data_IF_182208607787
#
_entry.id   IF_182208607787
#
_cell.length_a   1.000
_cell.length_b   1.000
_cell.length_c   1.000
_cell.angle_alpha   90.00
_cell.angle_beta   90.00
_cell.angle_gamma   90.00
#
_symmetry.space_group_name_H-M   'P 1'
#
loop_
_entity.id
_entity.type
_entity.pdbx_description
1 polymer ?
#
# COMPACT_ATOMS: atom_id res chain seq x y z
N UNK A 1 -37.43 11.85 -15.07
CA UNK A 1 -37.38 9.83 -15.65
C UNK A 1 -35.88 9.23 -14.91
N UNK A 2 -36.15 8.66 -14.59
CA UNK A 2 -35.05 7.83 -13.25
C UNK A 2 -34.50 7.48 -14.11
N UNK A 3 -32.97 7.11 -14.85
CA UNK A 3 -32.26 6.17 -15.23
C UNK A 3 -31.93 5.00 -14.44
N UNK A 4 -32.72 3.70 -14.67
CA UNK A 4 -32.44 2.43 -13.98
C UNK A 4 -31.58 1.92 -14.76
N UNK A 5 -30.56 1.58 -14.71
CA UNK A 5 -29.76 0.74 -15.24
C UNK A 5 -30.13 -0.70 -15.33
N UNK A 6 -30.63 -0.98 -15.87
CA UNK A 6 -31.06 -2.34 -16.25
C UNK A 6 -30.16 -3.57 -16.63
N UNK A 7 -30.06 -4.75 -16.38
CA UNK A 7 -28.49 -5.91 -16.61
C UNK A 7 -28.39 -5.84 -17.86
N UNK A 8 -29.47 -5.27 -19.27
CA UNK A 8 -29.36 -5.09 -20.68
C UNK A 8 -27.82 -4.21 -21.05
N UNK A 9 -27.78 -3.40 -20.23
CA UNK A 9 -27.17 -2.12 -20.63
C UNK A 9 -25.92 -2.44 -20.21
N UNK A 10 -25.60 -2.96 -19.31
CA UNK A 10 -24.03 -3.70 -19.32
C UNK A 10 -22.99 -4.59 -19.83
N UNK A 11 -24.24 -6.00 -20.34
CA UNK A 11 -23.85 -6.77 -21.27
C UNK A 11 -23.60 -6.77 -22.71
N UNK A 12 -23.97 -5.81 -23.22
CA UNK A 12 -24.01 -5.85 -24.47
C UNK A 12 -22.61 -5.00 -25.09
N UNK A 13 -21.43 -5.22 -25.32
CA UNK A 13 -20.77 -4.24 -26.27
C UNK A 13 -19.41 -5.58 -26.16
N UNK A 14 -19.34 -6.21 -26.77
CA UNK A 14 -18.34 -7.73 -27.58
C UNK A 14 -17.82 -6.69 -28.70
N UNK A 15 -17.20 -6.10 -28.60
CA UNK A 15 -16.53 -5.18 -29.77
C UNK A 15 -14.45 -5.71 -29.54
N UNK A 16 -14.28 -6.17 -30.74
CA UNK A 16 -12.84 -7.14 -30.61
C UNK A 16 -11.67 -5.46 -30.27
N UNK A 17 -10.94 -6.07 -29.46
CA UNK A 17 -9.95 -5.65 -29.41
C UNK A 17 -9.17 -5.49 -30.49
N UNK A 18 -8.49 -4.73 -31.02
CA UNK A 18 -7.61 -5.12 -32.54
C UNK A 18 -6.38 -4.49 -31.79
N UNK A 19 -5.49 -5.91 -31.77
CA UNK A 19 -4.61 -6.23 -31.19
C UNK A 19 -2.84 -4.93 -32.05
N UNK A 20 -2.60 -4.33 -31.09
CA UNK A 20 -0.99 -3.64 -31.20
C UNK A 20 -0.62 -5.17 -31.11
N UNK A 21 0.23 -5.68 -32.29
CA UNK A 21 0.66 -6.95 -32.72
C UNK A 21 2.38 -6.25 -31.91
N UNK A 22 2.96 -6.37 -30.91
CA UNK A 22 4.31 -6.04 -30.86
C UNK A 22 5.22 -6.92 -29.64
N UNK A 23 5.66 -8.28 -30.23
CA UNK A 23 6.48 -9.09 -29.29
C UNK A 23 5.39 -10.16 -28.81
N UNK A 24 5.30 -11.47 -29.57
CA UNK A 24 4.47 -12.75 -28.93
C UNK A 24 5.48 -13.45 -28.03
N UNK A 25 5.07 -12.73 -26.80
CA UNK A 25 4.71 -13.35 -25.50
C UNK A 25 3.47 -14.19 -25.26
N UNK A 26 2.59 -15.20 -25.52
CA UNK A 26 1.55 -15.67 -25.28
C UNK A 26 1.00 -15.36 -23.66
N UNK A 27 0.41 -14.39 -22.99
CA UNK A 27 0.45 -14.01 -21.49
C UNK A 27 -1.25 -15.20 -21.49
N UNK A 28 -0.56 -16.56 -20.42
CA UNK A 28 -1.38 -17.18 -19.84
C UNK A 28 -3.08 -16.26 -19.49
N UNK A 29 -3.47 -17.13 -19.91
CA UNK A 29 -5.07 -16.46 -20.00
C UNK A 29 -5.30 -16.14 -18.50
N UNK A 30 -5.63 -15.28 -17.94
CA UNK A 30 -6.35 -14.95 -16.89
C UNK A 30 -7.57 -16.45 -16.30
N UNK A 31 -6.71 -16.61 -15.22
CA UNK A 31 -8.49 -17.14 -14.65
C UNK A 31 -9.05 -16.97 -13.42
N UNK A 32 -8.62 -15.75 -13.48
CA UNK A 32 -9.90 -14.54 -12.11
C UNK A 32 -11.16 -14.76 -12.72
N UNK A 33 -12.00 -15.15 -11.90
CA UNK A 33 -13.69 -15.57 -11.98
C UNK A 33 -14.47 -14.67 -11.36
N UNK A 34 -15.65 -13.77 -11.06
CA UNK A 34 -16.59 -13.57 -10.74
C UNK A 34 -17.39 -14.29 -10.56
N UNK A 35 -18.20 -14.96 -9.79
CA UNK A 35 -19.51 -15.62 -9.45
C UNK A 35 -20.64 -14.62 -10.22
N UNK A 36 -21.27 -14.77 -11.26
CA UNK A 36 -21.54 -14.18 -11.79
C UNK A 36 -23.46 -14.24 -11.07
N UNK A 37 -23.87 -15.19 -10.28
CA UNK A 37 -25.53 -15.23 -10.11
C UNK A 37 -25.27 -14.58 -8.73
N UNK A 38 -24.04 -13.83 -8.38
CA UNK A 38 -24.12 -12.07 -6.96
C UNK A 38 -24.73 -11.12 -8.19
N UNK A 39 -25.89 -10.63 -7.37
CA UNK A 39 -26.55 -9.69 -7.98
C UNK A 39 -25.71 -8.58 -7.20
N UNK A 40 -25.76 -7.38 -8.50
CA UNK A 40 -25.48 -6.01 -7.73
C UNK A 40 -26.07 -5.23 -7.41
N UNK A 41 -25.26 -4.51 -5.90
CA UNK A 41 -26.52 -3.48 -5.46
C UNK A 41 -27.40 -2.40 -6.42
N UNK A 42 -28.57 -2.28 -6.17
CA UNK A 42 -29.20 -1.05 -7.31
C UNK A 42 -28.08 0.14 -6.71
N UNK A 43 -27.95 1.15 -7.36
CA UNK A 43 -27.05 1.98 -7.03
C UNK A 43 -28.00 3.35 -8.21
N UNK A 44 -28.90 3.65 -7.86
CA UNK A 44 -29.65 4.66 -8.39
C UNK A 44 -29.06 5.93 -8.78
N UNK A 45 -28.08 6.48 -9.48
CA UNK A 45 -27.14 7.29 -10.08
C UNK A 45 -28.11 8.59 -10.08
N UNK A 46 -27.68 9.35 -9.28
CA UNK A 46 -28.13 10.89 -9.30
C UNK A 46 -27.85 11.53 -10.57
N UNK A 47 -29.30 12.66 -10.92
CA UNK A 47 -29.33 13.24 -12.36
C UNK A 47 -28.30 14.48 -12.10
N UNK A 48 -27.51 14.52 -13.60
CA UNK A 48 -26.45 15.42 -14.11
C UNK A 48 -25.45 15.23 -12.74
N UNK A 49 -24.95 14.45 -12.43
CA UNK A 49 -23.67 13.80 -11.26
C UNK A 49 -22.53 13.77 -12.06
N UNK A 50 -22.15 14.45 -11.08
CA UNK A 50 -20.62 15.18 -11.45
C UNK A 50 -19.46 14.67 -10.43
N UNK A 51 -18.48 14.09 -10.75
CA UNK A 51 -17.60 13.43 -9.93
C UNK A 51 -15.99 14.21 -10.07
N UNK A 52 -15.87 14.71 -8.32
CA UNK A 52 -13.95 14.98 -8.58
C UNK A 52 -12.98 13.48 -7.36
N UNK A 53 -12.52 12.51 -8.07
CA UNK A 53 -11.81 12.19 -7.65
C UNK A 53 -10.41 12.73 -7.44
N UNK A 54 -10.29 12.47 -6.02
CA UNK A 54 -8.76 12.61 -5.88
C UNK A 54 -7.85 11.52 -5.71
N UNK A 55 -6.07 11.49 -6.23
CA UNK A 55 -5.60 9.79 -5.31
C UNK A 55 -4.04 10.73 -5.78
N UNK A 56 -3.05 9.35 -5.08
CA UNK A 56 -2.17 9.97 -5.55
C UNK A 56 -1.39 9.72 -6.59
N UNK A 57 -0.56 10.58 -7.32
CA UNK A 57 0.58 10.28 -8.36
C UNK A 57 1.21 9.09 -8.44
N UNK A 58 1.09 8.58 -9.84
CA UNK A 58 1.88 6.90 -10.06
C UNK A 58 3.06 7.69 -9.48
N UNK A 59 3.66 6.24 -9.36
CA UNK A 59 5.25 5.53 -9.04
C UNK A 59 5.12 4.47 -10.70
N UNK A 60 4.34 4.03 -10.76
CA UNK A 60 4.25 3.26 -12.24
C UNK A 60 3.37 3.97 -13.74
N UNK A 61 4.06 4.28 -14.15
CA UNK A 61 3.56 5.28 -15.39
C UNK A 61 2.21 4.86 -16.12
N UNK A 62 1.68 3.12 -16.48
CA UNK A 62 0.43 2.82 -16.44
C UNK A 62 -0.66 2.77 -15.64
N UNK A 63 -0.40 3.19 -14.49
CA UNK A 63 -1.04 3.43 -13.46
C UNK A 63 -2.65 4.64 -13.48
N UNK A 64 -1.99 5.80 -13.83
CA UNK A 64 -2.58 6.82 -14.05
C UNK A 64 -3.01 7.00 -15.51
N UNK A 65 -2.43 6.43 -16.52
CA UNK A 65 -3.09 6.38 -17.96
C UNK A 65 -4.28 5.01 -18.10
N UNK A 66 -4.26 4.00 -17.30
CA UNK A 66 -5.52 2.92 -17.93
C UNK A 66 -6.02 3.64 -16.50
N UNK A 67 -6.20 4.44 -15.40
CA UNK A 67 -7.48 4.48 -14.27
C UNK A 67 -7.55 5.38 -14.88
N UNK A 68 -7.24 6.46 -15.89
CA UNK A 68 -7.79 7.67 -16.41
C UNK A 68 -8.29 7.25 -17.89
N UNK A 69 -8.29 6.02 -18.54
CA UNK A 69 -8.97 5.49 -19.47
C UNK A 69 -10.19 4.77 -19.08
N UNK A 70 -10.16 4.30 -17.89
CA UNK A 70 -11.47 3.82 -17.52
C UNK A 70 -12.19 4.73 -16.97
N UNK A 71 -11.75 5.60 -16.11
CA UNK A 71 -12.84 6.79 -15.70
C UNK A 71 -13.21 6.96 -16.99
N UNK A 72 -12.94 7.44 -17.81
CA UNK A 72 -13.47 8.10 -19.41
C UNK A 72 -14.31 7.36 -19.69
N UNK A 73 -14.42 5.77 -19.89
CA UNK A 73 -15.35 4.49 -20.26
C UNK A 73 -16.52 4.73 -19.64
N UNK A 74 -16.07 5.26 -17.72
CA UNK A 74 -17.58 5.12 -17.34
C UNK A 74 -18.48 6.35 -17.37
N UNK A 75 -17.87 7.53 -17.84
CA UNK A 75 -18.20 8.83 -18.02
C UNK A 75 -19.03 8.47 -19.68
N UNK A 76 -18.71 7.97 -20.27
CA UNK A 76 -19.38 7.52 -21.88
C UNK A 76 -20.66 6.20 -21.71
N UNK A 77 -20.15 5.47 -20.68
CA UNK A 77 -21.27 4.90 -20.06
C UNK A 77 -22.36 5.09 -19.58
N UNK A 78 -22.32 6.10 -18.86
CA UNK A 78 -23.68 6.07 -17.27
C UNK A 78 -23.67 7.39 -17.66
N UNK A 79 -23.12 8.48 -18.76
CA UNK A 79 -22.97 9.81 -18.42
C UNK A 79 -22.56 10.53 -17.68
N UNK A 80 -22.22 9.85 -15.73
CA UNK A 80 -21.18 11.06 -15.02
C UNK A 80 -20.22 12.05 -15.85
N UNK A 81 -20.16 13.32 -15.12
CA UNK A 81 -18.60 13.49 -15.83
C UNK A 81 -18.09 13.33 -14.44
N UNK A 82 -16.49 12.50 -14.73
CA UNK A 82 -15.36 11.89 -13.86
C UNK A 82 -14.60 12.70 -13.86
N UNK A 83 -13.93 13.92 -13.05
CA UNK A 83 -13.26 14.32 -13.26
C UNK A 83 -11.86 13.76 -12.20
N UNK A 84 -10.51 13.30 -12.57
CA UNK A 84 -9.60 12.86 -11.95
C UNK A 84 -8.55 13.73 -11.16
N UNK A 85 -8.04 13.87 -10.26
CA UNK A 85 -7.20 14.97 -10.13
C UNK A 85 -6.01 14.39 -8.75
N UNK A 86 -4.80 14.14 -9.02
CA UNK A 86 -3.60 13.44 -8.68
C UNK A 86 -2.97 14.51 -8.12
N UNK A 87 -2.23 13.99 -6.55
CA UNK A 87 -1.25 15.06 -5.60
C UNK A 87 -0.48 13.81 -5.33
N UNK A 88 1.03 14.84 -4.63
CA UNK A 88 2.05 13.79 -4.20
C UNK A 88 1.59 12.71 -3.00
N UNK A 89 2.18 12.24 -2.98
CA UNK A 89 2.12 10.87 -1.70
C UNK A 89 2.09 11.52 -0.21
N UNK A 90 2.87 12.64 -0.06
CA UNK A 90 2.77 13.03 1.20
C UNK A 90 1.74 14.22 1.37
N UNK A 91 1.18 14.70 0.26
CA UNK A 91 0.11 15.78 0.81
C UNK A 91 -1.24 14.91 0.48
N UNK A 92 -1.37 13.83 0.20
CA UNK A 92 -3.07 13.02 0.17
C UNK A 92 -3.60 13.34 1.45
N UNK A 93 -3.00 13.28 2.63
CA UNK A 93 -3.00 12.79 4.03
C UNK A 93 -3.41 14.22 4.62
N UNK A 94 -2.90 15.51 4.03
CA UNK A 94 -3.09 16.42 3.97
C UNK A 94 -4.32 17.23 3.43
N UNK A 95 -4.41 16.83 2.12
CA UNK A 95 -5.81 17.03 1.19
C UNK A 95 -7.22 16.22 1.90
N UNK A 96 -6.98 14.86 2.49
CA UNK A 96 -8.15 14.48 2.88
C UNK A 96 -8.31 15.21 4.18
N UNK A 97 -7.46 15.33 5.01
CA UNK A 97 -7.60 16.07 6.28
C UNK A 97 -8.62 17.43 6.02
N UNK A 98 -8.34 18.17 5.04
CA UNK A 98 -8.86 19.23 5.11
C UNK A 98 -10.14 19.11 4.17
N UNK A 99 -10.51 18.38 3.41
CA UNK A 99 -11.66 17.52 3.14
C UNK A 99 -12.63 17.36 3.89
N UNK A 100 -11.95 16.42 4.89
CA UNK A 100 -13.03 15.61 5.68
C UNK A 100 -13.39 17.40 6.84
N UNK A 101 -12.60 18.13 7.04
CA UNK A 101 -12.86 18.93 8.26
C UNK A 101 -13.60 20.25 7.44
N UNK A 102 -13.58 20.45 6.77
CA UNK A 102 -14.30 21.29 5.55
C UNK A 102 -15.58 21.18 5.05
N UNK A 103 -15.82 19.65 5.39
CA UNK A 103 -16.93 19.16 4.40
C UNK A 103 -17.11 19.84 2.99
N UNK A 104 -15.91 19.89 2.22
CA UNK A 104 -15.55 20.47 0.90
C UNK A 104 -14.87 19.81 0.04
N UNK A 105 -14.66 19.94 -1.02
CA UNK A 105 -13.69 19.77 -1.71
C UNK A 105 -13.80 18.10 -2.97
N UNK A 106 -13.09 17.17 -3.30
CA UNK A 106 -13.30 16.25 -3.88
C UNK A 106 -14.62 14.80 -3.40
N UNK A 107 -15.22 14.81 -3.97
CA UNK A 107 -16.45 13.45 -3.66
C UNK A 107 -16.01 12.48 -3.26
N UNK A 108 -14.67 11.86 -3.71
CA UNK A 108 -14.03 10.71 -3.29
C UNK A 108 -12.87 10.94 -3.41
N UNK A 109 -12.10 10.22 -2.12
CA UNK A 109 -10.47 10.30 -2.21
C UNK A 109 -10.29 8.74 -1.81
N UNK A 110 -9.29 8.30 -2.75
CA UNK A 110 -8.14 7.13 -2.72
C UNK A 110 -7.33 7.55 -2.14
N UNK A 111 -7.50 7.32 -1.04
CA UNK A 111 -6.71 7.77 0.10
C UNK A 111 -5.24 6.34 0.37
N UNK A 112 -4.55 6.75 1.42
CA UNK A 112 -3.96 5.50 2.09
C UNK A 112 -5.10 4.93 3.15
N UNK A 113 -4.29 3.59 3.57
CA UNK A 113 -5.33 2.50 4.11
C UNK A 113 -5.64 2.84 5.65
N UNK A 114 -5.18 3.75 6.75
CA UNK A 114 -5.93 4.08 7.60
C UNK A 114 -6.70 4.91 7.69
N UNK A 115 -6.97 6.25 6.24
CA UNK A 115 -7.75 7.10 6.04
C UNK A 115 -9.15 7.12 6.41
N UNK A 116 -9.92 5.92 6.72
CA UNK A 116 -11.24 6.12 6.45
C UNK A 116 -11.46 5.67 8.47
N UNK A 117 -10.86 5.26 8.88
CA UNK A 117 -10.42 5.17 10.51
C UNK A 117 -10.77 6.26 10.98
N UNK A 118 -9.61 7.26 10.50
CA UNK A 118 -9.26 8.73 11.14
C UNK A 118 -10.33 9.15 10.93
N UNK A 119 -11.41 9.60 9.80
CA UNK A 119 -12.26 10.31 8.96
C UNK A 119 -14.03 9.33 9.34
N UNK A 120 -13.92 8.55 9.44
CA UNK A 120 -15.06 7.06 9.79
C UNK A 120 -16.61 8.38 9.48
N UNK A 121 -16.47 9.11 10.42
CA UNK A 121 -17.97 9.99 11.08
C UNK A 121 -18.39 10.65 9.40
N UNK A 122 -17.37 11.15 8.80
CA UNK A 122 -17.27 11.88 7.80
C UNK A 122 -17.64 11.30 5.88
N UNK A 123 -17.62 10.16 6.55
CA UNK A 123 -17.26 9.12 5.15
C UNK A 123 -19.18 8.17 5.15
N UNK A 124 -19.72 8.25 3.94
CA UNK A 124 -20.57 7.26 3.35
C UNK A 124 -20.06 5.98 3.43
N UNK A 125 -21.15 5.08 4.15
CA UNK A 125 -20.41 3.87 4.65
C UNK A 125 -21.06 3.26 3.11
N UNK A 126 -20.01 2.56 2.52
CA UNK A 126 -20.22 1.57 1.20
C UNK A 126 -20.33 0.24 1.33
N UNK A 127 -21.09 -0.31 2.26
CA UNK A 127 -21.44 -1.96 2.26
C UNK A 127 -21.64 -2.48 1.29
N UNK A 128 -22.93 -1.90 0.97
CA UNK A 128 -23.49 -2.43 0.20
C UNK A 128 -22.45 -2.93 -1.09
N UNK A 129 -21.95 -2.13 -1.10
CA UNK A 129 -20.84 -2.71 -2.77
C UNK A 129 -19.45 -3.12 -2.23
N UNK A 130 -19.37 -3.27 -1.74
CA UNK A 130 -17.45 -4.34 -0.63
C UNK A 130 -18.50 -5.46 -0.46
N UNK A 131 -19.66 -5.59 0.01
CA UNK A 131 -20.01 -7.00 0.73
C UNK A 131 -20.47 -7.75 -0.83
N UNK A 132 -20.97 -6.84 -1.81
CA UNK A 132 -21.13 -7.54 -3.61
C UNK A 132 -19.79 -7.74 -4.09
N UNK A 133 -18.90 -7.02 -4.28
CA UNK A 133 -17.70 -7.62 -4.63
C UNK A 133 -16.95 -8.33 -3.62
N UNK A 134 -16.88 -8.91 -2.18
CA UNK A 134 -16.69 -9.83 -1.97
C UNK A 134 -17.30 -10.80 -2.16
N UNK A 135 -18.13 -11.01 -2.28
CA UNK A 135 -19.53 -12.13 -2.33
C UNK A 135 -19.06 -12.78 -3.74
N UNK A 136 -18.67 -11.68 -4.84
CA UNK A 136 -18.91 -11.73 -6.21
C UNK A 136 -17.32 -12.50 -6.66
N UNK A 137 -16.22 -12.14 -5.80
CA UNK A 137 -14.82 -12.35 -5.70
C UNK A 137 -13.66 -13.11 -4.67
N UNK A 138 -14.82 -14.11 -3.94
CA UNK A 138 -14.23 -14.77 -2.95
C UNK A 138 -13.96 -14.67 -2.07
N UNK A 139 -14.00 -13.14 -1.35
CA UNK A 139 -14.21 -12.69 -0.02
C UNK A 139 -13.12 -11.99 -0.80
N UNK A 140 -12.77 -10.69 0.36
CA UNK A 140 -11.64 -9.89 0.61
C UNK A 140 -10.57 -10.57 1.84
N UNK A 141 -9.43 -10.18 1.03
CA UNK A 141 -8.22 -10.47 1.86
C UNK A 141 -8.14 -10.01 3.18
N UNK A 142 -7.52 -10.57 4.36
CA UNK A 142 -7.10 -10.16 5.59
C UNK A 142 -7.04 -8.67 6.10
N UNK A 143 -6.24 -8.36 5.27
CA UNK A 143 -5.42 -6.69 5.70
C UNK A 143 -6.65 -5.74 5.04
N UNK A 144 -7.28 -6.44 3.71
CA UNK A 144 -8.34 -5.51 3.17
C UNK A 144 -9.81 -5.45 3.51
N UNK A 145 -9.77 -6.69 4.33
CA UNK A 145 -11.17 -6.47 5.18
C UNK A 145 -11.04 -5.68 6.12
N UNK A 146 -10.15 -5.46 6.90
CA UNK A 146 -9.50 -4.63 8.32
C UNK A 146 -9.17 -3.53 8.27
N UNK A 147 -8.91 -3.09 7.04
CA UNK A 147 -8.65 -1.99 6.98
C UNK A 147 -9.68 -0.88 6.27
N UNK A 148 -10.69 -1.79 5.43
CA UNK A 148 -12.24 -1.32 5.24
C UNK A 148 -13.49 -1.75 6.13
N UNK A 149 -13.24 -2.35 6.79
CA UNK A 149 -14.68 -2.14 8.19
C UNK A 149 -13.76 -1.29 8.86
N UNK A 150 -14.99 -0.71 9.72
CA UNK A 150 -14.80 0.13 11.08
C UNK A 150 -14.70 -1.12 12.32
N UNK A 151 -13.76 -1.09 13.02
CA UNK A 151 -13.42 -1.86 14.13
C UNK A 151 -14.95 -2.35 14.90
N UNK A 152 -15.16 -3.38 15.17
CA UNK A 152 -16.01 -3.70 15.84
C UNK A 152 -17.36 -4.33 15.44
N UNK A 153 -17.76 -3.45 13.80
CA UNK A 153 -18.71 -3.68 13.30
C UNK A 153 -18.75 -4.34 12.20
N UNK A 154 -19.78 -4.27 11.48
CA UNK A 154 -20.09 -4.85 10.35
C UNK A 154 -19.59 -3.96 8.95
N UNK A 155 -19.91 -2.39 9.16
CA UNK A 155 -20.08 -1.43 8.28
C UNK A 155 -18.82 -1.09 7.88
N UNK A 156 -18.59 -0.78 6.43
CA UNK A 156 -17.44 -0.93 5.73
C UNK A 156 -17.68 1.03 5.78
N UNK A 157 -16.83 1.51 6.44
CA UNK A 157 -16.35 2.95 5.86
C UNK A 157 -15.28 3.37 5.07
N UNK A 158 -14.67 2.71 4.37
CA UNK A 158 -13.68 2.35 2.96
C UNK A 158 -14.01 1.86 2.32
N UNK A 159 -13.36 1.78 0.99
CA UNK A 159 -13.54 0.60 0.24
C UNK A 159 -11.83 0.26 -0.04
N UNK A 160 -11.13 -0.78 0.33
CA UNK A 160 -9.91 -0.72 0.01
C UNK A 160 -9.38 -1.67 -1.52
N UNK A 161 -8.77 -0.79 -2.24
CA UNK A 161 -8.74 -0.67 -3.84
C UNK A 161 -7.35 -1.06 -4.79
N UNK A 162 -6.80 -1.47 -3.55
CA UNK A 162 -5.38 -1.87 -4.15
C UNK A 162 -4.29 -2.00 -3.04
N UNK A 163 -3.34 -2.91 -3.25
CA UNK A 163 -1.94 -2.81 -2.20
C UNK A 163 -1.00 -3.42 -2.78
N UNK A 164 0.15 -2.64 -1.80
CA UNK A 164 1.32 -3.42 -2.34
C UNK A 164 2.15 -3.17 -0.76
N UNK A 165 3.37 -4.81 -0.90
CA UNK A 165 4.15 -5.06 0.13
C UNK A 165 5.45 -4.32 -0.46
N UNK A 166 5.90 -3.99 1.23
CA UNK A 166 7.56 -3.75 0.60
C UNK A 166 8.56 -5.04 1.48
N UNK A 167 8.61 -5.73 0.52
CA UNK A 167 9.59 -6.94 0.42
C UNK A 167 10.74 -6.41 0.64
N UNK A 168 12.23 -6.85 0.26
CA UNK A 168 13.38 -6.53 0.38
C UNK A 168 13.84 -6.83 -0.82
N UNK A 169 13.90 -5.75 -1.23
CA UNK A 169 14.61 -5.57 -2.54
C UNK A 169 16.60 -6.06 -2.42
N UNK A 170 16.86 -6.73 -3.00
CA UNK A 170 18.55 -7.01 -3.00
C UNK A 170 19.41 -7.48 -4.50
N UNK A 171 20.31 -7.07 -4.42
CA UNK A 171 20.98 -7.21 -5.74
C UNK A 171 21.72 -8.70 -5.53
N UNK A 172 21.65 -9.50 -6.44
CA UNK A 172 22.00 -10.70 -6.22
C UNK A 172 23.73 -10.79 -6.18
N UNK A 173 24.02 -10.30 -7.43
CA UNK A 173 25.87 -10.39 -7.36
C UNK A 173 26.13 -9.72 -6.20
N UNK A 174 25.76 -8.59 -5.97
CA UNK A 174 26.28 -8.51 -4.16
C UNK A 174 26.14 -8.87 -2.95
N UNK A 175 24.83 -9.56 -2.76
CA UNK A 175 24.52 -10.75 -1.62
C UNK A 175 26.12 -11.95 -1.77
N UNK A 176 26.34 -12.75 -3.35
CA UNK A 176 26.81 -13.19 -3.32
C UNK A 176 28.09 -13.20 -3.18
N UNK A 177 28.90 -11.88 -3.69
CA UNK A 177 29.86 -11.78 -3.23
C UNK A 177 30.43 -11.43 -1.63
N UNK A 178 29.13 -11.17 -0.73
CA UNK A 178 29.95 -11.71 0.40
C UNK A 178 29.32 -12.80 1.58
N UNK A 179 28.88 -14.03 -0.04
CA UNK A 179 29.07 -14.86 0.80
C UNK A 179 27.97 -15.60 1.26
N UNK A 180 26.77 -15.25 0.98
CA UNK A 180 25.63 -15.39 0.73
C UNK A 180 24.74 -15.51 -0.86
N UNK A 181 24.04 -16.77 -0.60
CA UNK A 181 22.70 -17.31 -1.70
C UNK A 181 21.92 -16.24 -2.05
N UNK A 182 21.32 -15.90 -0.60
CA UNK A 182 19.96 -15.27 -0.21
C UNK A 182 20.27 -14.00 1.10
N UNK A 183 19.48 -13.21 1.44
CA UNK A 183 19.20 -12.38 2.61
C UNK A 183 19.08 -13.40 3.86
N UNK A 184 20.07 -13.56 4.55
CA UNK A 184 19.52 -14.47 6.01
C UNK A 184 17.92 -13.75 6.46
N UNK A 185 17.06 -14.70 6.89
CA UNK A 185 15.91 -14.86 7.18
C UNK A 185 15.67 -14.37 8.92
N UNK A 186 16.80 -14.70 9.59
CA UNK A 186 16.72 -13.93 10.76
C UNK A 186 17.53 -12.69 11.03
N UNK A 187 16.99 -11.80 12.52
CA UNK A 187 18.25 -10.59 12.68
C UNK A 187 19.48 -10.53 12.76
N UNK A 188 19.84 -11.34 13.42
CA UNK A 188 21.58 -11.45 13.16
C UNK A 188 22.28 -11.85 12.34
N UNK A 189 22.07 -12.94 11.30
CA UNK A 189 22.78 -13.12 9.99
C UNK A 189 22.23 -11.60 9.05
N UNK A 190 21.23 -11.41 8.91
CA UNK A 190 20.66 -9.94 8.29
C UNK A 190 21.84 -8.87 8.30
N UNK A 191 21.91 -8.53 9.96
CA UNK A 191 22.66 -7.55 10.27
C UNK A 191 24.23 -7.67 9.68
N UNK A 192 24.52 -9.26 9.41
CA UNK A 192 25.98 -9.37 9.65
C UNK A 192 26.02 -9.10 7.93
N UNK A 193 25.01 -9.36 7.35
CA UNK A 193 25.11 -9.03 5.79
C UNK A 193 25.46 -8.15 5.61
N UNK A 194 24.59 -7.29 6.15
CA UNK A 194 25.12 -5.81 5.86
C UNK A 194 25.88 -4.79 5.97
N UNK A 195 26.53 -5.35 7.46
CA UNK A 195 27.72 -4.83 8.01
C UNK A 195 29.07 -5.28 6.58
N UNK A 196 28.82 -6.89 6.28
CA UNK A 196 29.64 -7.08 5.24
C UNK A 196 29.70 -6.44 3.92
N UNK A 197 28.58 -5.95 3.51
CA UNK A 197 28.45 -5.35 2.44
C UNK A 197 28.87 -3.83 2.14
N UNK A 198 28.68 -3.35 3.40
CA UNK A 198 29.41 -1.98 3.99
C UNK A 198 30.41 -2.05 3.80
N UNK A 199 31.32 -3.26 4.07
CA UNK A 199 32.85 -3.23 4.05
C UNK A 199 32.92 -3.15 2.50
N UNK A 200 32.42 -3.91 1.74
CA UNK A 200 32.72 -4.42 0.62
C UNK A 200 32.19 -3.00 -0.55
N UNK A 201 31.91 -1.36 -0.02
CA UNK A 201 31.30 -0.88 -0.23
C UNK A 201 29.96 -0.57 -1.00
N UNK A 202 29.27 -1.77 -0.98
CA UNK A 202 27.96 -2.00 -1.42
C UNK A 202 26.63 -1.63 -0.16
N UNK A 203 26.87 -0.89 0.53
CA UNK A 203 25.77 -0.36 1.49
C UNK A 203 24.05 -0.59 0.99
N UNK A 204 23.54 -0.96 2.46
CA UNK A 204 22.00 -0.70 2.15
C UNK A 204 21.51 0.47 2.17
N UNK A 205 20.21 0.55 2.22
CA UNK A 205 19.65 1.74 2.65
C UNK A 205 17.92 1.41 2.73
N UNK A 206 17.57 1.90 4.18
CA UNK A 206 16.63 1.70 4.20
C UNK A 206 15.91 3.59 4.73
N UNK A 207 14.25 3.71 3.99
CA UNK A 207 14.14 5.27 4.29
C UNK A 207 13.53 5.29 6.12
N UNK A 208 14.27 6.14 6.92
CA UNK A 208 13.79 6.98 8.06
C UNK A 208 13.16 8.70 8.04
N UNK A 209 13.18 9.37 7.25
CA UNK A 209 12.56 9.91 6.54
C UNK A 209 10.80 10.08 6.90
N UNK A 210 10.56 11.02 7.43
CA UNK A 210 8.59 11.22 6.87
C UNK A 210 7.99 10.91 5.38
N UNK A 211 8.74 9.14 4.80
CA UNK A 211 7.97 8.84 4.16
C UNK A 211 6.66 7.81 4.38
N UNK A 212 5.43 7.58 3.47
CA UNK A 212 4.07 7.53 3.88
C UNK A 212 4.25 5.88 3.90
N UNK A 213 5.13 5.41 3.01
CA UNK A 213 4.96 3.82 2.66
C UNK A 213 6.84 3.14 3.07
N UNK A 214 7.44 3.95 2.60
CA UNK A 214 8.87 3.45 3.11
C UNK A 214 9.06 3.54 4.70
N UNK A 215 9.21 5.08 4.65
CA UNK A 215 9.32 4.90 6.12
C UNK A 215 8.65 4.78 7.61
N UNK A 216 7.35 4.60 7.39
CA UNK A 216 6.10 3.94 8.09
C UNK A 216 6.64 2.29 8.11
N UNK A 217 6.89 1.86 6.77
CA UNK A 217 6.83 0.39 6.43
C UNK A 217 8.46 -0.02 7.81
N UNK A 218 9.59 0.37 7.02
CA UNK A 218 9.99 0.21 7.89
C UNK A 218 10.61 0.08 9.55
N UNK A 219 10.05 1.23 9.85
CA UNK A 219 9.86 1.56 11.10
C UNK A 219 8.93 0.30 11.92
N UNK A 220 7.68 -0.11 11.33
CA UNK A 220 7.04 -1.23 11.74
C UNK A 220 7.55 -2.03 11.47
N UNK A 221 8.23 -2.24 11.12
CA UNK A 221 8.86 -3.85 10.83
C UNK A 221 9.84 -3.89 11.85
N UNK A 222 10.69 -2.71 12.06
CA UNK A 222 11.74 -2.89 13.30
C UNK A 222 11.05 -3.08 14.47
N UNK A 223 9.78 -2.38 14.70
CA UNK A 223 8.74 -3.05 15.67
C UNK A 223 8.45 -4.35 16.14
N UNK A 224 8.00 -4.55 15.07
CA UNK A 224 7.54 -6.10 15.02
C UNK A 224 8.49 -7.23 14.84
N UNK A 225 9.57 -7.26 14.40
CA UNK A 225 10.54 -8.37 14.07
C UNK A 225 11.00 -8.49 15.51
N UNK A 226 10.63 -7.70 16.42
CA UNK A 226 11.07 -7.35 17.97
C UNK A 226 9.93 -8.09 18.71
N UNK A 227 8.94 -8.02 17.88
CA UNK A 227 7.87 -8.44 19.01
C UNK A 227 7.29 -6.98 19.74
N UNK A 228 7.93 -6.18 19.75
CA UNK A 228 7.44 -4.49 20.10
C UNK A 228 6.22 -4.10 19.48
N UNK A 229 5.53 -3.52 19.70
CA UNK A 229 4.45 -2.97 19.23
C UNK A 229 3.62 -1.67 19.61
N UNK A 230 3.19 -0.27 19.06
CA UNK A 230 2.65 0.47 19.60
C UNK A 230 1.83 0.85 20.45
N UNK A 231 0.74 -0.25 20.20
CA UNK A 231 -0.14 -0.41 21.53
C UNK A 231 -0.37 -2.47 21.44
N UNK A 232 -1.13 -2.88 22.78
CA UNK A 232 -0.86 -3.82 22.94
C UNK A 232 -2.54 -4.75 22.51
N UNK A 233 -3.03 -5.45 22.48
CA UNK A 233 -4.06 -6.49 22.44
C UNK A 233 -5.46 -6.05 22.40
N UNK A 234 -5.21 -4.57 23.93
CA UNK A 234 -6.17 -4.32 24.24
C UNK A 234 -6.22 -2.62 24.17
N UNK A 235 -5.71 -2.21 23.23
CA UNK A 235 -5.76 -0.92 22.32
C UNK A 235 -4.81 0.02 23.61
N UNK A 236 -4.52 -0.35 24.65
CA UNK A 236 -3.48 0.24 24.96
C UNK A 236 -2.16 0.47 24.75
N UNK A 237 -1.39 1.99 24.53
CA UNK A 237 -0.23 2.22 24.45
C UNK A 237 0.90 1.35 25.50
N UNK A 238 1.77 0.82 24.47
CA UNK A 238 2.72 -0.32 24.60
C UNK A 238 4.12 -0.15 23.83
N UNK A 239 4.39 1.35 23.38
CA UNK A 239 5.85 1.18 22.84
C UNK A 239 6.52 1.52 23.93
N UNK A 240 7.12 1.81 24.78
CA UNK A 240 7.79 2.16 26.19
C UNK A 240 8.05 0.32 26.83
N UNK A 241 8.39 -0.32 25.77
CA UNK A 241 8.75 -1.74 26.19
C UNK A 241 10.20 -2.51 26.04
N UNK A 242 10.88 -3.24 26.44
CA UNK A 242 11.70 -3.61 26.36
C UNK A 242 12.25 -4.28 25.00
N UNK A 243 11.30 -4.90 24.49
CA UNK A 243 11.11 -5.06 22.92
C UNK A 243 11.36 -4.07 21.77
N UNK A 244 10.66 -2.64 22.38
CA UNK A 244 11.10 -1.74 22.08
C UNK A 244 12.73 -1.04 21.98
N UNK A 245 13.30 -1.03 23.32
CA UNK A 245 14.23 -0.91 23.74
C UNK A 245 15.30 -1.76 22.46
N UNK A 246 15.28 -3.14 22.10
CA UNK A 246 15.94 -4.02 21.49
C UNK A 246 15.54 -3.98 20.08
N UNK A 247 15.02 -3.36 19.11
CA UNK A 247 14.75 -2.98 18.26
C UNK A 247 15.61 -1.50 17.80
N UNK A 248 15.48 -0.69 18.79
CA UNK A 248 16.57 0.74 19.00
C UNK A 248 17.59 0.41 18.98
N UNK A 249 17.99 -0.58 20.12
CA UNK A 249 19.41 -1.46 19.94
C UNK A 249 19.87 -1.80 18.83
N UNK A 250 19.14 -2.88 17.89
CA UNK A 250 19.30 -3.24 16.68
C UNK A 250 19.43 -2.23 15.52
N UNK A 251 18.93 -1.26 15.49
CA UNK A 251 19.09 -0.37 14.18
C UNK A 251 20.16 0.51 14.95
N UNK A 252 20.54 0.97 15.66
CA UNK A 252 21.76 1.30 15.90
C UNK A 252 22.93 1.20 15.30
N UNK A 253 22.99 -0.19 15.48
CA UNK A 253 24.22 -1.13 15.03
C UNK A 253 23.93 -1.43 13.18
N UNK A 254 22.53 -1.46 12.75
CA UNK A 254 22.17 -1.72 11.40
C UNK A 254 22.43 -0.30 10.59
N UNK A 255 22.31 0.49 11.23
CA UNK A 255 22.03 2.19 10.48
C UNK A 255 23.58 2.70 10.35
N UNK A 256 24.59 1.92 10.67
CA UNK A 256 25.71 2.26 10.17
C UNK A 256 26.20 1.57 8.98
N UNK A 257 25.28 1.01 8.41
CA UNK A 257 25.92 0.03 7.02
C UNK A 257 25.06 0.69 6.11
N UNK A 258 24.36 1.50 6.31
CA UNK A 258 23.56 2.28 5.57
C UNK A 258 24.14 3.25 4.33
N UNK A 259 23.71 3.64 3.52
CA UNK A 259 24.55 4.84 2.27
C UNK A 259 24.49 5.74 3.29
N UNK A 260 26.10 6.38 2.56
CA UNK A 260 26.61 7.83 2.67
C UNK A 260 25.44 8.96 2.78
N UNK A 261 25.52 9.58 3.82
CA UNK A 261 24.72 11.10 3.79
C UNK A 261 23.42 10.11 4.95
N UNK A 262 23.71 9.12 5.52
CA UNK A 262 22.39 8.30 5.67
C UNK A 262 20.75 8.66 5.09
N UNK A 263 19.93 7.83 5.85
CA UNK A 263 18.43 8.08 5.48
C UNK A 263 17.41 8.89 6.07
N UNK A 264 17.95 9.39 6.67
CA UNK A 264 16.88 10.08 7.34
C UNK A 264 16.23 11.43 6.97
N UNK A 265 16.16 11.54 5.74
CA UNK A 265 15.39 12.63 4.98
C UNK A 265 14.54 11.74 3.65
N UNK A 266 15.10 10.71 3.63
CA UNK A 266 14.61 10.12 2.60
C UNK A 266 12.50 10.12 2.79
N UNK A 267 12.37 10.26 1.49
CA UNK A 267 11.20 10.06 0.97
C UNK A 267 10.46 8.63 0.61
N UNK A 268 9.53 8.45 -0.16
CA UNK A 268 9.29 7.47 -0.86
C UNK A 268 9.91 7.35 -1.80
N UNK A 269 10.88 8.10 -2.59
CA UNK A 269 11.18 7.52 -3.93
C UNK A 269 12.56 7.83 -3.59
N UNK A 270 13.19 7.98 -2.52
CA UNK A 270 14.73 8.29 -2.50
C UNK A 270 15.45 6.92 -2.77
N UNK A 271 15.03 5.56 -1.50
CA UNK A 271 15.48 4.53 -2.24
C UNK A 271 15.44 3.80 -3.71
N UNK A 272 14.22 4.44 -4.42
CA UNK A 272 14.23 3.69 -5.96
C UNK A 272 15.63 4.26 -6.25
N UNK A 273 15.73 5.74 -5.97
CA UNK A 273 16.93 6.77 -6.70
C UNK A 273 18.28 5.60 -6.63
N UNK A 274 18.20 6.04 -5.14
CA UNK A 274 19.71 5.30 -4.59
C UNK A 274 19.67 4.34 -5.54
N UNK A 275 19.00 2.70 -5.19
CA UNK A 275 18.90 1.78 -6.00
C UNK A 275 19.69 1.33 -7.53
N UNK A 276 18.78 2.76 -8.31
CA UNK A 276 18.78 2.83 -9.76
C UNK A 276 20.37 3.06 -9.81
N UNK A 277 20.39 4.54 -9.52
CA UNK A 277 21.92 5.29 -9.06
C UNK A 277 23.28 3.81 -8.95
N UNK A 278 23.24 2.63 -8.32
CA UNK A 278 24.10 1.66 -7.77
C UNK A 278 24.68 2.37 -6.43
N UNK A 279 24.25 3.17 -5.78
CA UNK A 279 24.77 3.77 -4.39
C UNK A 279 24.12 2.96 -3.42
N UNK A 280 22.73 2.40 -3.41
CA UNK A 280 22.07 1.42 -2.51
C UNK A 280 22.01 -0.25 -3.24
N UNK A 281 22.37 -1.13 -3.06
CA UNK A 281 22.21 -2.74 -3.11
C UNK A 281 21.40 -3.55 -2.21
N UNK A 282 20.53 -3.23 -1.10
CA UNK A 282 19.57 -3.80 -0.47
C UNK A 282 18.99 -2.91 0.12
N UNK A 283 17.64 -2.61 0.03
CA UNK A 283 16.28 -1.86 0.17
C UNK A 283 15.33 -2.64 0.65
N UNK A 284 14.40 -1.78 0.83
CA UNK A 284 12.58 -2.56 1.50
C UNK A 284 11.96 -1.97 0.11
N UNK A 285 11.11 -2.42 -1.01
CA UNK A 285 10.21 -0.94 -1.35
C UNK A 285 9.20 -2.25 -2.22
N UNK A 286 7.94 -1.55 -3.02
CA UNK A 286 7.23 -2.14 -3.77
C UNK A 286 7.63 -2.59 -5.18
N UNK A 287 6.66 -3.20 -5.90
CA UNK A 287 7.19 -3.82 -7.43
C UNK A 287 8.01 -2.68 -7.87
N UNK A 288 7.35 -0.99 -7.71
CA UNK A 288 7.60 0.01 -8.31
C UNK A 288 8.84 0.22 -9.02
N UNK A 289 9.90 -0.25 -8.02
CA UNK A 289 11.50 0.26 -8.16
C UNK A 289 11.51 -1.00 -9.29
N UNK A 290 11.53 -2.21 -9.21
CA UNK A 290 11.56 -2.97 -10.33
C UNK A 290 10.90 -2.98 -11.42
N UNK A 291 9.81 -2.93 -11.50
CA UNK A 291 9.33 -2.07 -12.78
C UNK A 291 10.07 -0.94 -13.79
N UNK A 292 10.23 0.06 -12.40
CA UNK A 292 11.46 0.96 -13.39
C UNK A 292 12.45 0.64 -13.91
N UNK A 293 13.22 -0.39 -13.17
CA UNK A 293 14.45 -0.78 -13.69
C UNK A 293 14.47 -1.55 -14.83
N UNK A 294 13.14 -2.73 -14.78
CA UNK A 294 13.12 -3.47 -16.02
C UNK A 294 12.52 -2.73 -17.52
N UNK A 295 11.81 -2.04 -17.33
CA UNK A 295 11.46 -1.45 -18.73
C UNK A 295 12.46 -0.03 -19.07
N UNK A 296 13.09 0.25 -18.06
CA UNK A 296 14.61 1.32 -18.43
C UNK A 296 15.61 0.26 -19.01
N UNK A 297 16.24 0.33 -20.30
CA UNK A 297 17.47 0.17 -21.17
C UNK A 297 18.48 0.31 -20.56
N UNK A 298 19.16 1.41 -19.73
CA UNK A 298 19.97 1.69 -19.39
C UNK A 298 19.98 1.10 -17.89
N UNK A 299 19.18 0.79 -16.87
CA UNK A 299 19.37 0.14 -16.02
C UNK A 299 18.56 -1.74 -15.95
N UNK A 300 18.22 -1.86 -17.15
CA UNK A 300 17.72 -3.81 -17.41
C UNK A 300 18.89 -4.81 -16.44
N UNK A 301 19.74 -4.55 -17.02
CA UNK A 301 20.96 -4.78 -16.55
C UNK A 301 21.16 -5.08 -15.02
N UNK A 302 20.27 -3.89 -13.99
CA UNK A 302 20.10 -3.87 -12.67
C UNK A 302 19.18 -4.65 -12.42
N UNK A 303 17.75 -4.91 -13.04
CA UNK A 303 16.78 -5.77 -12.90
C UNK A 303 17.16 -7.06 -13.01
N UNK A 304 17.33 -7.30 -14.06
CA UNK A 304 18.04 -9.20 -13.93
C UNK A 304 18.70 -9.43 -12.58
N UNK A 305 19.95 -8.84 -11.81
CA UNK A 305 20.60 -8.82 -11.00
C UNK A 305 19.60 -8.65 -9.59
N UNK A 306 18.41 -7.83 -9.43
CA UNK A 306 17.69 -7.44 -8.82
C UNK A 306 16.59 -8.98 -8.36
N UNK A 307 16.55 -9.29 -7.00
CA UNK A 307 15.75 -10.46 -6.23
C UNK A 307 14.91 -9.61 -5.23
N UNK A 308 13.75 -10.37 -4.90
CA UNK A 308 12.57 -10.31 -3.82
C UNK A 308 12.38 -11.22 -2.69
N UNK A 309 12.89 -10.51 -1.70
CA UNK A 309 12.64 -11.59 -0.24
C UNK A 309 11.69 -11.25 0.43
N UNK A 310 10.72 -12.13 1.44
CA UNK A 310 10.48 -11.59 3.01
C UNK A 310 11.60 -10.44 3.72
N UNK A 311 11.23 -9.64 4.47
CA UNK A 311 11.96 -8.93 5.49
C UNK A 311 12.27 -9.68 6.45
N UNK A 312 13.74 -10.37 7.03
CA UNK A 312 13.51 -10.93 7.99
C UNK A 312 12.50 -10.92 9.20
N UNK A 313 11.93 -12.23 9.71
CA UNK A 313 10.98 -12.13 10.37
C UNK A 313 11.09 -11.74 12.22
N UNK A 314 12.56 -11.93 12.31
CA UNK A 314 12.60 -11.83 13.97
C UNK A 314 11.85 -12.93 14.47
N UNK A 315 11.25 -12.61 15.85
CA UNK A 315 10.27 -13.23 16.68
C UNK A 315 8.93 -13.08 15.80
N UNK A 316 8.44 -11.97 14.70
CA UNK A 316 6.83 -13.06 13.93
C UNK A 316 6.70 -13.83 13.59
N UNK A 317 5.74 -14.52 13.62
CA UNK A 317 5.31 -15.82 13.20
C UNK A 317 4.68 -15.64 11.47
N UNK A 318 4.65 -14.45 11.11
CA UNK A 318 4.61 -13.93 9.69
C UNK A 318 5.20 -12.89 8.84
N UNK A 319 5.49 -12.68 7.71
CA UNK A 319 5.91 -11.08 7.29
C UNK A 319 5.70 -10.02 7.99
N UNK A 320 6.27 -9.49 9.00
CA UNK A 320 6.21 -8.24 9.89
C UNK A 320 6.01 -7.28 9.08
N UNK A 321 4.90 -6.80 8.01
CA UNK A 321 5.05 -5.62 7.61
C UNK A 321 3.54 -5.45 6.81
N UNK A 322 3.29 -3.97 6.86
CA UNK A 322 1.90 -3.41 6.71
C UNK A 322 2.08 -2.48 5.49
N UNK A 323 1.33 -3.93 4.61
CA UNK A 323 1.13 -3.33 3.19
C UNK A 323 0.35 -2.49 3.15
N UNK A 324 1.38 -1.25 1.89
CA UNK A 324 0.82 0.07 1.52
C UNK A 324 -0.22 -0.25 0.65
N UNK A 325 -1.64 0.32 1.41
CA UNK A 325 -2.83 0.10 0.84
C UNK A 325 -3.75 1.31 -0.12
N UNK A 326 -4.34 1.13 -0.78
CA UNK A 326 -5.56 2.49 -1.46
C UNK A 326 -6.51 2.08 -0.75
N UNK A 327 -7.31 3.13 -0.40
CA UNK A 327 -9.05 2.82 0.83
C UNK A 327 -9.46 4.12 0.03
N UNK A 328 -10.53 3.56 -0.55
CA UNK A 328 -11.10 4.62 -1.52
C UNK A 328 -12.94 5.43 -0.47
N UNK A 329 -12.29 6.44 -0.11
CA UNK A 329 -13.50 7.12 0.85
C UNK A 329 -14.09 8.20 0.13
N UNK A 330 -15.45 7.93 0.09
CA UNK A 330 -16.73 8.42 -0.60
C UNK A 330 -16.97 9.63 0.56
N UNK A 331 -17.46 10.74 0.49
CA UNK A 331 -17.74 11.98 1.28
C UNK A 331 -19.12 12.08 1.32
N UNK A 332 -19.45 12.02 3.39
CA UNK A 332 -20.95 12.98 3.67
C UNK A 332 -21.34 13.87 2.70
N UNK A 333 -20.51 14.70 2.34
CA UNK A 333 -20.94 16.29 1.83
C UNK A 333 -20.71 15.82 0.09
N UNK A 334 -20.60 15.25 -0.36
CA UNK A 334 -20.91 14.66 -1.85
C UNK A 334 -22.59 14.76 -2.24
N UNK A 335 -22.68 15.51 -3.24
CA UNK A 335 -24.33 15.15 -3.78
C UNK A 335 -24.75 14.17 -4.28
N UNK A 336 -23.38 13.08 -4.62
CA UNK A 336 -23.85 12.19 -5.57
C UNK A 336 -23.38 10.72 -5.00
N UNK A 337 -23.33 10.30 -3.66
CA UNK A 337 -22.86 9.23 -3.20
C UNK A 337 -23.27 7.86 -4.11
N UNK A 338 -24.13 8.01 -4.50
CA UNK A 338 -24.53 6.49 -5.33
C UNK A 338 -23.49 6.62 -6.60
N UNK A 339 -23.46 7.58 -7.19
CA UNK A 339 -22.36 7.66 -8.73
C UNK A 339 -21.52 7.45 -8.06
N UNK A 340 -20.64 8.00 -6.86
CA UNK A 340 -19.26 7.80 -6.05
C UNK A 340 -18.88 6.32 -5.89
N UNK A 341 -20.13 5.89 -5.63
CA UNK A 341 -20.65 3.85 -5.22
C UNK A 341 -20.47 3.42 -6.42
N UNK A 342 -21.13 3.98 -7.67
CA UNK A 342 -20.93 3.13 -8.87
C UNK A 342 -20.02 2.93 -9.46
N UNK A 343 -18.85 4.27 -9.55
CA UNK A 343 -17.69 4.54 -10.25
C UNK A 343 -16.53 3.42 -9.21
N UNK A 344 -16.69 3.57 -8.26
CA UNK A 344 -15.98 2.43 -7.72
C UNK A 344 -16.13 0.78 -7.85
N UNK A 345 -17.19 0.46 -8.11
CA UNK A 345 -17.74 -0.66 -8.41
C UNK A 345 -17.18 -0.69 -9.58
N UNK A 346 -17.26 0.19 -10.17
CA UNK A 346 -17.15 -0.18 -11.64
C UNK A 346 -15.56 -0.58 -11.69
N UNK A 347 -14.82 0.35 -11.54
CA UNK A 347 -12.91 0.60 -11.39
C UNK A 347 -12.73 -0.98 -10.35
N UNK A 348 -13.36 -1.27 -9.69
CA UNK A 348 -13.02 -2.82 -8.74
C UNK A 348 -13.19 -4.47 -9.48
N UNK A 349 -14.46 -3.93 -11.02
CA UNK A 349 -14.24 -4.93 -11.61
C UNK A 349 -13.48 -5.52 -12.75
N UNK A 350 -13.55 -6.73 -12.84
CA UNK A 350 -12.11 -7.47 -13.52
C UNK A 350 -12.15 -6.68 -14.95
N UNK A 351 -13.29 -6.41 -15.47
CA UNK A 351 -12.85 -5.76 -17.35
C UNK A 351 -11.94 -4.53 -16.81
N UNK A 352 -11.82 -3.60 -15.70
CA UNK A 352 -10.95 -2.84 -15.63
C UNK A 352 -9.81 -2.61 -14.50
N UNK A 353 -10.40 -3.65 -13.76
CA UNK A 353 -9.25 -4.25 -12.33
C UNK A 353 -7.96 -4.64 -13.06
N UNK A 354 -8.13 -5.48 -14.34
CA UNK A 354 -7.48 -6.66 -14.76
C UNK A 354 -6.06 -6.16 -15.13
N UNK A 355 -6.50 -5.02 -16.99
CA UNK A 355 -6.34 -4.33 -18.11
C UNK A 355 -5.09 -3.56 -16.92
N UNK A 356 -5.46 -2.70 -15.39
CA UNK A 356 -4.93 -1.90 -14.85
C UNK A 356 -3.53 -2.63 -13.80
N UNK A 357 -3.84 -4.08 -13.31
CA UNK A 357 -2.99 -4.76 -12.83
C UNK A 357 -1.99 -4.99 -13.36
N UNK A 358 -2.50 -5.89 -14.82
CA UNK A 358 -1.34 -6.53 -15.45
C UNK A 358 -0.15 -4.90 -15.86
N UNK A 359 -0.55 -4.24 -16.66
CA UNK A 359 -0.15 -2.94 -17.31
C UNK A 359 0.95 -2.45 -15.56
N UNK A 360 0.29 -2.46 -14.39
CA UNK A 360 1.26 -1.85 -13.23
C UNK A 360 2.13 -3.28 -12.65
N UNK A 361 2.22 -4.66 -13.50
CA UNK A 361 2.84 -5.39 -12.81
C UNK A 361 2.83 -6.03 -11.88
N UNK A 362 1.73 -5.67 -11.27
CA UNK A 362 0.89 -5.96 -9.65
C UNK A 362 1.33 -5.15 -8.96
N UNK A 363 1.37 -3.76 -9.34
CA UNK A 363 2.14 -2.72 -8.17
C UNK A 363 0.51 -2.74 -7.22
N UNK A 364 -0.30 -2.32 -7.86
CA UNK A 364 -1.82 -2.23 -6.86
C UNK A 364 -2.55 -3.65 -7.06
N UNK A 365 -1.31 -5.17 -6.00
CA UNK A 365 -2.45 -6.08 -5.95
C UNK A 365 -4.02 -5.52 -5.27
N UNK A 366 -4.78 -6.45 -6.15
CA UNK A 366 -5.71 -6.48 -5.88
C UNK A 366 -6.80 -6.98 -4.37
N UNK A 367 -7.21 -6.46 -4.05
CA UNK A 367 -7.60 -7.11 -2.19
C UNK A 367 -8.49 -8.16 -1.71
N UNK A 368 -8.55 -8.61 -3.55
CA UNK A 368 -10.30 -9.81 -3.14
C UNK A 368 -9.25 -10.88 -3.65
N UNK A 369 -9.89 -12.18 -2.95
CA UNK A 369 -8.98 -13.75 -3.20
C UNK A 369 -8.83 -14.60 -4.85
N UNK A 370 -10.56 -14.05 -5.69
CA UNK A 370 -10.20 -14.38 -6.84
C UNK A 370 -8.81 -13.90 -7.91
N UNK A 371 -8.34 -12.58 -7.62
CA UNK A 371 -7.08 -12.00 -8.14
C UNK A 371 -5.43 -12.56 -7.59
N UNK A 372 -5.81 -13.85 -6.78
CA UNK A 372 -4.56 -14.64 -6.75
C UNK A 372 -4.28 -15.49 -8.06
N UNK A 373 -5.11 -15.63 -8.69
CA UNK A 373 -5.52 -15.82 -9.91
C UNK A 373 -4.91 -15.46 -11.18
N UNK A 374 -4.40 -14.51 -11.13
CA UNK A 374 -4.33 -13.57 -12.22
C UNK A 374 -2.74 -13.88 -13.18
N UNK A 375 -2.95 -14.26 -14.09
CA UNK A 375 -1.75 -14.05 -15.20
C UNK A 375 -0.72 -13.32 -14.93
N UNK A 376 -0.82 -12.09 -14.25
CA UNK A 376 0.22 -11.04 -13.81
C UNK A 376 1.41 -12.02 -12.91
N UNK A 377 0.79 -12.27 -12.01
CA UNK A 377 2.01 -13.40 -10.63
C UNK A 377 2.55 -14.43 -11.14
N UNK A 378 2.21 -14.74 -12.74
CA UNK A 378 2.81 -15.93 -13.35
C UNK A 378 4.07 -15.43 -14.38
N UNK A 379 3.65 -14.31 -14.80
CA UNK A 379 4.74 -13.53 -15.99
C UNK A 379 5.76 -12.96 -15.66
N UNK A 380 6.03 -12.95 -14.12
CA UNK A 380 7.32 -12.96 -14.08
C UNK A 380 7.32 -13.19 -12.53
N UNK A 381 8.50 -14.48 -12.58
CA UNK A 381 8.51 -15.27 -10.84
C UNK A 381 9.10 -14.11 -9.91
N UNK A 382 9.57 -13.00 -10.33
CA UNK A 382 10.33 -12.28 -9.38
C UNK A 382 9.18 -11.27 -8.65
N UNK A 383 7.79 -10.95 -9.38
CA UNK A 383 6.86 -10.61 -8.48
C UNK A 383 5.79 -11.33 -7.85
N UNK A 384 5.86 -12.41 -7.72
CA UNK A 384 4.71 -13.89 -7.70
C UNK A 384 4.55 -13.45 -6.01
N UNK A 385 5.81 -12.91 -5.33
CA UNK A 385 5.84 -12.22 -3.76
C UNK A 385 4.75 -11.54 -3.45
N UNK A 386 4.59 -10.58 -4.40
CA UNK A 386 3.38 -9.84 -4.51
C UNK A 386 2.20 -9.84 -4.33
N UNK A 387 2.05 -11.47 -4.88
CA UNK A 387 0.50 -11.57 -5.10
C UNK A 387 -0.77 -11.75 -3.71
N UNK A 388 0.06 -11.87 -2.54
CA UNK A 388 -0.34 -12.05 -1.48
C UNK A 388 -0.21 -11.07 -0.28
N UNK A 389 0.24 -9.67 -0.93
CA UNK A 389 0.25 -8.20 -0.27
C UNK A 389 -0.46 -8.16 0.82
N UNK A 390 -1.78 -8.68 0.38
CA UNK A 390 -3.19 -8.18 1.54
C UNK A 390 -3.48 -8.98 2.73
N UNK A 391 -3.00 -10.35 2.39
CA UNK A 391 -2.75 -11.39 3.04
C UNK A 391 -2.66 -11.22 4.45
N UNK A 392 -2.10 -12.44 4.92
CA UNK A 392 -1.00 -12.78 6.39
C UNK A 392 -0.19 -11.39 6.87
N UNK A 393 -0.77 -10.34 6.56
CA UNK A 393 0.30 -9.15 7.36
C UNK A 393 -0.10 -8.37 8.38
N UNK A 394 0.36 -7.50 9.15
CA UNK A 394 0.16 -6.93 10.18
C UNK A 394 -0.73 -5.38 9.69
N UNK A 395 -1.09 -4.61 10.70
CA UNK A 395 -1.99 -3.35 10.71
C UNK A 395 -1.38 -2.46 11.22
N UNK A 396 -1.22 -1.10 10.90
CA UNK A 396 -0.78 0.21 11.89
C UNK A 396 -1.72 0.01 13.46
N UNK A 397 -1.27 -0.36 14.28
CA UNK A 397 -1.71 -0.78 15.18
C UNK A 397 -1.76 -1.63 16.14
N UNK A 398 -1.17 -2.58 15.07
CA UNK A 398 -1.29 -4.24 15.64
C UNK A 398 0.25 -4.04 17.27
N UNK A 399 -0.04 -4.94 18.10
CA UNK A 399 -1.40 -6.07 18.19
C UNK A 399 -3.12 -5.59 18.27
N UNK A 400 -3.15 -4.12 18.94
CA UNK A 400 -4.46 -3.49 18.81
C UNK A 400 -5.24 -3.53 17.57
N UNK A 401 -6.22 -3.06 18.13
CA UNK A 401 -7.35 -2.90 16.76
C UNK A 401 -6.91 -1.87 16.35
N UNK A 402 -7.31 -1.77 14.94
CA UNK A 402 -7.34 -0.54 14.28
C UNK A 402 -8.50 0.71 14.34
N UNK A 403 -7.85 1.63 14.32
CA UNK A 403 -9.07 2.81 15.10
C UNK A 403 -8.24 4.59 14.53
N UNK A 404 -9.10 5.44 14.69
CA UNK A 404 -8.72 6.66 14.22
C UNK A 404 -7.28 7.17 14.84
N UNK A 405 -7.06 6.54 16.54
CA UNK A 405 -5.76 6.92 17.15
C UNK A 405 -4.76 6.12 16.56
N UNK A 406 -4.92 4.90 16.02
CA UNK A 406 -3.61 4.16 15.13
C UNK A 406 -3.52 4.71 13.84
N UNK A 407 -4.40 5.10 13.08
CA UNK A 407 -4.09 5.74 11.88
C UNK A 407 -3.53 7.22 11.93
N UNK A 408 -3.87 7.75 13.19
CA UNK A 408 -3.06 9.44 13.29
C UNK A 408 -2.08 9.07 13.84
N UNK A 409 -1.24 8.61 14.48
CA UNK A 409 0.29 7.90 15.12
C UNK A 409 0.68 7.54 13.92
N UNK A 410 0.65 6.53 13.37
CA UNK A 410 1.40 6.72 11.45
C UNK A 410 1.01 7.90 10.75
N UNK A 411 -0.01 8.60 10.56
CA UNK A 411 0.16 9.70 9.92
C UNK A 411 0.95 11.17 10.64
N UNK A 412 1.14 10.98 11.70
CA UNK A 412 2.05 11.70 12.40
C UNK A 412 3.44 11.13 13.11
N UNK A 413 3.63 9.94 11.82
CA UNK A 413 5.43 9.22 11.90
C UNK A 413 5.85 9.15 13.01
N UNK A 414 4.99 9.08 14.47
CA UNK A 414 5.89 8.92 15.69
C UNK A 414 6.29 7.44 16.27
N UNK A 415 6.59 6.43 15.22
CA UNK A 415 7.42 5.43 14.81
C UNK A 415 8.65 5.80 14.40
N UNK A 416 8.74 6.29 13.00
CA UNK A 416 9.77 6.91 12.43
C UNK A 416 10.59 7.77 13.14
N UNK A 417 9.63 8.86 13.37
CA UNK A 417 10.28 9.91 14.37
C UNK A 417 11.47 9.07 15.78
N UNK A 418 10.96 8.11 16.28
CA UNK A 418 11.45 7.23 17.52
C UNK A 418 12.93 6.60 16.73
N UNK A 419 12.71 6.22 15.74
CA UNK A 419 13.83 5.41 15.28
C UNK A 419 14.69 6.43 14.28
N UNK A 420 14.39 7.53 14.12
CA UNK A 420 15.16 8.45 13.01
C UNK A 420 16.05 9.17 14.22
N UNK A 421 15.72 9.74 15.19
CA UNK A 421 16.51 10.39 16.66
C UNK A 421 17.42 9.69 16.97
N UNK A 422 17.35 8.40 17.10
CA UNK A 422 18.58 7.48 17.42
C UNK A 422 19.16 7.16 16.35
N UNK A 423 19.34 7.17 15.30
CA UNK A 423 19.93 6.92 14.36
C UNK A 423 20.55 8.38 13.51
N UNK A 424 20.00 9.33 13.89
CA UNK A 424 20.92 10.87 13.81
C UNK A 424 21.89 10.98 14.94
N UNK A 425 21.85 10.20 16.38
CA UNK A 425 22.16 10.81 17.38
C UNK A 425 21.21 11.64 18.28
N UNK A 426 20.41 12.06 18.01
CA UNK A 426 19.95 12.88 18.87
C UNK A 426 19.36 12.46 20.02
N UNK A 427 18.57 11.79 20.36
CA UNK A 427 17.97 11.09 21.24
C UNK A 427 19.09 9.45 21.65
N UNK A 428 18.88 9.27 23.09
CA UNK A 428 19.25 7.55 23.55
C UNK A 428 17.90 6.89 23.11
N UNK A 429 18.34 5.99 23.13
CA UNK A 429 16.86 5.07 22.71
C UNK A 429 15.58 4.88 24.30
N UNK A 430 16.57 4.93 24.91
CA UNK A 430 15.34 5.34 26.37
C UNK A 430 14.48 6.63 26.26
N UNK A 431 15.14 8.00 25.58
CA UNK A 431 14.75 9.37 25.76
C UNK A 431 13.73 9.07 24.67
N UNK A 432 14.07 8.18 23.60
CA UNK A 432 13.20 8.27 21.92
C UNK A 432 12.00 7.50 22.43
N UNK A 433 11.99 6.42 23.37
CA UNK A 433 10.60 5.49 23.75
C UNK A 433 9.84 6.17 24.60
N UNK A 434 10.27 6.95 25.52
CA UNK A 434 9.88 7.92 26.48
C UNK A 434 9.17 9.45 25.70
N UNK A 435 9.62 9.50 24.27
CA UNK A 435 8.76 10.88 23.53
C UNK A 435 7.62 10.50 22.19
N UNK A 436 8.03 8.66 22.26
CA UNK A 436 6.80 8.19 21.23
C UNK A 436 5.56 7.77 22.41
N UNK A 437 6.30 6.71 23.10
CA UNK A 437 5.00 6.97 24.47
C UNK A 437 4.69 8.31 24.61
N UNK A 438 5.17 9.36 24.82
CA UNK A 438 3.99 10.71 25.26
C UNK A 438 3.14 11.25 24.38
N UNK A 439 3.95 10.96 22.70
CA UNK A 439 2.76 11.57 21.78
C UNK A 439 1.72 10.31 21.54
N UNK A 440 2.12 8.91 21.85
CA UNK A 440 0.93 8.07 21.34
C UNK A 440 0.03 7.94 22.18
N UNK A 441 0.69 8.33 23.86
CA UNK A 441 -0.33 8.43 24.73
C UNK A 441 -1.59 9.79 24.64
N UNK A 442 -0.82 11.05 23.99
CA UNK A 442 -1.64 12.12 23.51
C UNK A 442 -2.22 11.72 22.63
N UNK A 443 -2.39 11.07 21.76
CA UNK A 443 -3.18 10.62 20.53
C UNK A 443 -4.16 9.49 20.98
N UNK A 444 -4.16 8.61 21.66
CA UNK A 444 -4.85 7.33 21.99
C UNK A 444 -5.62 7.58 23.36
N UNK A 445 -5.47 9.02 23.64
CA UNK A 445 -6.68 9.88 24.57
C UNK A 445 -7.60 10.69 24.43
N UNK A 446 -7.42 10.88 22.74
CA UNK A 446 -8.45 11.58 22.37
C UNK A 446 -9.69 11.03 21.35
N UNK A 447 -9.27 9.73 20.44
CA UNK A 447 -9.76 8.63 20.21
C UNK A 447 -10.31 7.43 21.41
#
# INVERSE_FOLDING_TARGET
MANIITRRSILGAGVGMAALAAGGETLAQSQVRGDASVAAPRLPIENGATLRILRPVRFVQPDEEVFRASAARFSQQTGVQVRVDFVGWEDINQQTAVTANTGAGPDCIIGFGDSPHIYADKLVEVSDIAEYLGKKYGGWMFVGEKLGKRHGTNNWIGLPFGGTAGPLVWRKSAVKEVGYDAPPSDLPGFLEMCKRLRRANKPSGFALGNAVGDGNGFANWLMWSHGASITNESGAVSVNSPQTLAALNYQKELYPTFVDGGTISWGDISNNQAYAANTCWVTSNGVSLYFALKNDPATRAIAEDTEHSVMPLGVANSWPSAPLTLNAMVFKHSRFPNAAKAFLTYMMEQEQYEPWLNANLGYWAHPLNAYRASAVWTSDPKITLFRDSMNNQFWNGYKGPISEASGQANAEYVLVQMFASVAAGQATPDAAMREAERRARRIFRRG
#
